data_IF_882345330769
#
_entry.id   IF_882345330769
#
_cell.length_a   1.000
_cell.length_b   1.000
_cell.length_c   1.000
_cell.angle_alpha   90.00
_cell.angle_beta   90.00
_cell.angle_gamma   90.00
#
_symmetry.space_group_name_H-M   'P 1'
#
loop_
_entity.id
_entity.type
_entity.pdbx_description
1 polymer ?
#
# COMPACT_ATOMS: atom_id res chain seq x y z
N UNK A 1 1.64 -8.84 18.53
CA UNK A 1 1.27 -9.85 16.93
C UNK A 1 1.80 -10.06 16.23
N UNK A 2 1.72 -11.26 15.98
CA UNK A 2 3.09 -11.96 14.51
C UNK A 2 3.00 -10.85 13.24
N UNK A 3 3.78 -10.72 13.17
CA UNK A 3 3.76 -9.63 11.30
C UNK A 3 3.10 -10.83 10.37
N UNK A 4 2.80 -12.15 10.56
CA UNK A 4 2.14 -13.15 9.82
C UNK A 4 0.97 -13.06 8.59
N UNK A 5 0.37 -12.24 9.69
CA UNK A 5 -0.61 -11.27 8.49
C UNK A 5 -0.90 -10.08 8.19
N UNK A 6 0.10 -9.57 7.55
CA UNK A 6 0.20 -7.84 7.09
C UNK A 6 1.22 -8.19 5.80
N UNK A 7 0.85 -7.73 4.78
CA UNK A 7 1.61 -6.83 3.95
C UNK A 7 1.70 -5.73 3.87
N UNK A 8 3.17 -5.56 3.58
CA UNK A 8 4.38 -4.48 3.44
C UNK A 8 4.39 -3.56 2.07
N UNK A 9 4.04 -2.23 2.50
CA UNK A 9 3.89 -1.42 1.40
C UNK A 9 5.54 -0.34 1.79
N UNK A 10 6.14 -0.04 1.03
CA UNK A 10 7.08 0.41 0.56
C UNK A 10 6.96 1.86 0.37
N UNK A 11 6.99 3.18 0.68
CA UNK A 11 7.47 4.42 -0.02
C UNK A 11 6.12 4.85 -0.28
N UNK A 12 5.97 6.13 -0.53
CA UNK A 12 4.93 7.47 -0.19
C UNK A 12 3.71 7.47 -1.29
N UNK A 13 4.01 7.03 -2.75
CA UNK A 13 2.51 6.63 -3.10
C UNK A 13 2.24 5.42 -3.14
N UNK A 14 2.69 4.37 -3.19
CA UNK A 14 2.20 2.70 -3.04
C UNK A 14 0.96 2.80 -1.52
N UNK A 15 1.78 3.60 -0.34
CA UNK A 15 1.06 3.87 0.98
C UNK A 15 -0.23 5.09 0.48
N UNK A 16 0.14 5.58 0.06
CA UNK A 16 -0.81 6.67 -0.76
C UNK A 16 -2.31 6.21 -1.13
N UNK A 17 -2.08 5.50 -2.15
CA UNK A 17 -3.29 5.17 -3.05
C UNK A 17 -3.73 3.71 -2.39
N UNK A 18 -3.14 3.25 -1.61
CA UNK A 18 -3.70 1.94 -0.76
C UNK A 18 -4.60 2.44 0.72
N UNK A 19 -4.01 3.85 1.16
CA UNK A 19 -5.06 4.43 2.04
C UNK A 19 -6.46 5.23 1.05
N UNK A 20 -6.28 5.75 0.31
CA UNK A 20 -7.12 6.76 -0.69
C UNK A 20 -8.41 5.25 -1.23
N UNK A 21 -7.86 4.33 -1.68
CA UNK A 21 -8.49 2.92 -2.05
C UNK A 21 -9.62 2.59 -1.07
N UNK A 22 -9.06 2.85 0.46
CA UNK A 22 -10.18 2.42 1.85
C UNK A 22 -10.19 0.68 1.50
N UNK A 23 -10.10 0.19 0.44
CA UNK A 23 -9.88 -1.31 0.43
C UNK A 23 -9.20 -1.97 1.19
N UNK A 24 -7.85 -1.58 1.67
CA UNK A 24 -7.31 -2.72 2.97
C UNK A 24 -7.45 -1.66 3.95
N UNK A 25 -7.34 -2.42 5.47
CA UNK A 25 -6.48 -1.84 6.43
C UNK A 25 -5.38 -1.69 7.08
N UNK A 26 -5.01 -0.50 6.96
CA UNK A 26 -3.55 -0.09 7.43
C UNK A 26 -3.85 -0.27 9.08
N UNK A 27 -2.47 -0.71 9.65
CA UNK A 27 -2.68 -1.44 10.87
C UNK A 27 -1.34 -0.13 11.71
N UNK A 28 -0.67 0.02 10.60
CA UNK A 28 0.71 1.05 11.35
C UNK A 28 1.29 1.16 10.19
N UNK A 29 2.10 3.17 9.84
CA UNK A 29 3.00 3.63 9.51
C UNK A 29 4.19 3.76 10.37
N UNK A 30 5.14 3.38 9.12
CA UNK A 30 6.61 3.30 10.28
C UNK A 30 7.52 4.34 9.36
N UNK A 31 7.83 5.02 10.39
CA UNK A 31 8.69 6.32 9.59
C UNK A 31 9.84 6.60 10.10
N UNK A 32 11.28 7.04 9.05
CA UNK A 32 12.43 7.58 9.50
C UNK A 32 12.29 8.39 10.23
N UNK A 33 12.74 8.85 11.20
CA UNK A 33 12.89 10.00 12.25
C UNK A 33 13.36 10.92 11.15
N UNK A 34 13.29 11.91 11.63
CA UNK A 34 14.10 13.09 10.82
C UNK A 34 13.59 13.26 9.35
N UNK A 35 12.93 12.36 8.91
CA UNK A 35 12.86 12.45 7.49
C UNK A 35 11.54 13.48 6.98
N UNK A 36 11.63 14.16 6.62
CA UNK A 36 10.52 15.30 6.01
C UNK A 36 10.75 16.02 4.43
N UNK A 37 9.63 15.83 3.49
CA UNK A 37 9.62 16.52 2.42
C UNK A 37 8.08 16.47 2.22
N UNK A 38 7.57 17.89 1.41
CA UNK A 38 5.68 17.99 1.43
C UNK A 38 5.36 16.78 1.15
N UNK A 39 5.52 15.64 0.03
CA UNK A 39 4.87 14.34 -0.07
C UNK A 39 4.36 13.86 1.47
N UNK A 40 5.60 13.94 2.02
CA UNK A 40 5.42 13.05 3.72
C UNK A 40 4.12 13.71 4.28
N UNK A 41 4.79 14.49 4.51
CA UNK A 41 3.47 16.02 5.29
C UNK A 41 2.43 15.72 4.66
N UNK A 42 2.45 15.77 3.90
CA UNK A 42 0.89 15.09 3.18
C UNK A 42 0.17 14.35 3.32
N UNK A 43 1.14 12.28 3.02
CA UNK A 43 0.66 11.70 3.85
C UNK A 43 0.62 11.10 5.10
N UNK A 44 1.24 11.94 5.82
CA UNK A 44 1.07 12.15 7.15
C UNK A 44 -0.03 12.91 7.77
N UNK A 45 -0.59 13.98 7.13
CA UNK A 45 -1.73 14.28 7.51
C UNK A 45 -3.02 13.14 7.26
N UNK A 46 -2.64 12.74 5.96
CA UNK A 46 -4.16 11.38 5.92
C UNK A 46 -4.15 10.21 6.64
N UNK A 47 -2.91 10.17 7.19
CA UNK A 47 -2.47 8.44 8.13
C UNK A 47 -3.25 9.45 9.75
N UNK A 48 -2.66 10.48 10.04
CA UNK A 48 -3.46 11.31 11.03
C UNK A 48 -5.09 11.38 11.10
N UNK A 49 -5.74 11.52 10.26
CA UNK A 49 -7.31 12.03 9.66
C UNK A 49 -8.07 10.82 10.01
N UNK A 50 -7.54 9.63 9.46
CA UNK A 50 -7.76 8.53 9.62
C UNK A 50 -7.52 7.33 11.15
N UNK A 51 -6.83 8.19 12.11
CA UNK A 51 -6.85 7.62 13.27
C UNK A 51 -5.83 6.50 13.04
N UNK A 52 -4.72 6.20 12.22
CA UNK A 52 -3.82 5.12 12.09
C UNK A 52 -2.55 5.71 12.81
N UNK A 53 -2.19 4.33 13.62
CA UNK A 53 -0.59 4.04 14.01
C UNK A 53 0.67 4.67 13.50
N UNK A 54 1.21 5.66 14.38
CA UNK A 54 2.57 5.73 13.53
C UNK A 54 3.54 5.93 14.47
N UNK A 55 4.91 4.86 13.74
CA UNK A 55 6.07 4.66 14.72
C UNK A 55 7.07 5.51 13.87
N UNK A 56 7.76 6.17 14.98
CA UNK A 56 8.95 7.07 14.37
C UNK A 56 10.29 6.16 14.42
N UNK A 57 10.82 5.58 13.63
CA UNK A 57 12.32 5.25 14.50
C UNK A 57 13.65 5.62 13.62
N UNK A 58 14.36 5.53 14.60
CA UNK A 58 15.93 5.91 14.17
C UNK A 58 16.40 5.52 12.92
N UNK A 59 16.89 6.86 12.15
CA UNK A 59 17.35 6.44 10.42
C UNK A 59 17.96 4.93 10.61
N UNK A 60 19.29 4.62 11.67
CA UNK A 60 20.02 3.44 11.30
C UNK A 60 19.12 2.20 11.57
N UNK A 61 18.24 2.44 11.81
CA UNK A 61 17.19 1.02 12.42
C UNK A 61 16.13 0.81 11.36
N UNK A 62 15.43 2.41 11.34
CA UNK A 62 15.03 2.12 9.68
C UNK A 62 16.12 1.40 8.75
N UNK A 63 17.26 1.70 8.25
CA UNK A 63 17.94 0.93 7.06
C UNK A 63 18.23 -0.16 7.54
N UNK A 64 18.16 -0.26 8.61
CA UNK A 64 18.54 -1.95 8.98
C UNK A 64 17.46 -2.46 8.69
N UNK A 65 15.98 -2.64 9.10
CA UNK A 65 15.06 -3.10 8.83
C UNK A 65 14.55 -3.29 7.45
N UNK A 66 15.22 -2.14 6.60
CA UNK A 66 13.55 -1.91 5.24
C UNK A 66 14.75 -1.58 4.21
N UNK A 67 16.35 -2.30 4.15
CA UNK A 67 17.26 -1.07 3.00
C UNK A 67 17.48 -2.04 1.86
N UNK A 68 16.38 -2.82 1.55
CA UNK A 68 16.30 -3.64 0.84
C UNK A 68 15.18 -3.32 -0.34
N UNK A 69 14.45 -2.25 -0.05
CA UNK A 69 13.03 -1.92 -0.72
C UNK A 69 13.49 -0.29 -1.11
N UNK A 70 12.81 0.19 -1.87
CA UNK A 70 12.39 1.38 -2.44
C UNK A 70 11.62 2.35 -1.73
N UNK A 71 11.75 2.51 -0.24
CA UNK A 71 10.94 2.79 0.58
C UNK A 71 10.51 4.83 1.02
N UNK A 72 11.60 5.20 0.54
CA UNK A 72 11.51 7.24 1.17
C UNK A 72 11.52 7.16 2.09
N UNK A 73 11.75 6.62 3.22
CA UNK A 73 11.62 7.00 4.66
C UNK A 73 9.96 6.57 4.85
N UNK A 74 9.57 5.43 4.54
CA UNK A 74 8.20 5.24 5.00
C UNK A 74 7.71 3.87 4.74
N UNK A 75 7.13 3.53 5.65
CA UNK A 75 6.72 2.08 5.24
C UNK A 75 5.47 2.12 6.21
N UNK A 76 4.16 0.85 5.18
CA UNK A 76 3.23 0.67 5.86
C UNK A 76 2.87 -0.54 6.20
N UNK A 77 2.27 -1.52 7.15
CA UNK A 77 1.44 -2.24 7.00
C UNK A 77 0.26 -2.57 6.64
N UNK A 78 -0.29 -3.64 5.90
CA UNK A 78 -1.57 -3.38 5.74
C UNK A 78 -2.08 -4.64 5.74
N UNK A 79 -3.76 -5.18 5.75
CA UNK A 79 -4.06 -6.01 5.78
C UNK A 79 -3.61 -6.86 4.33
N UNK A 80 -3.59 -7.93 4.04
CA UNK A 80 -3.60 -8.84 2.77
C UNK A 80 -4.23 -8.87 1.56
N UNK A 81 -4.13 -8.45 0.37
CA UNK A 81 -4.90 -8.06 -0.37
C UNK A 81 -5.41 -9.66 -1.11
N UNK A 82 -6.79 -9.34 -1.03
CA UNK A 82 -7.78 -10.74 -1.75
C UNK A 82 -7.97 -10.51 -3.13
N UNK A 83 -8.20 -11.73 -3.56
CA UNK A 83 -8.08 -11.79 -5.18
C UNK A 83 -9.41 -12.53 -5.00
N UNK A 84 -10.04 -11.52 -6.16
CA UNK A 84 -11.58 -12.21 -6.47
C UNK A 84 -11.43 -13.14 -7.52
N UNK A 85 -12.09 -14.53 -7.75
CA UNK A 85 -12.52 -15.16 -8.31
C UNK A 85 -13.02 -14.43 -9.83
N UNK A 86 -13.01 -15.02 -11.53
CA UNK A 86 -13.39 -14.86 -12.78
C UNK A 86 -14.84 -14.45 -12.51
N UNK A 87 -15.17 -15.62 -11.71
CA UNK A 87 -17.34 -15.53 -11.93
C UNK A 87 -17.78 -14.36 -11.34
N UNK A 88 -16.80 -13.93 -10.25
CA UNK A 88 -17.17 -13.02 -8.98
C UNK A 88 -16.46 -11.68 -9.70
N UNK A 89 -15.92 -11.38 -10.34
CA UNK A 89 -15.17 -10.36 -11.61
C UNK A 89 -16.14 -10.01 -12.06
N UNK A 90 -16.63 -10.88 -12.74
CA UNK A 90 -17.40 -10.78 -14.39
C UNK A 90 -18.93 -10.14 -13.53
N UNK A 91 -19.41 -11.01 -13.04
CA UNK A 91 -20.90 -10.69 -12.08
C UNK A 91 -20.57 -9.02 -11.19
N UNK A 92 -19.49 -8.53 -10.89
CA UNK A 92 -19.49 -6.91 -10.16
C UNK A 92 -19.36 -5.85 -10.99
N UNK A 93 -18.22 -6.84 -11.69
CA UNK A 93 -18.43 -5.45 -13.00
C UNK A 93 -19.83 -5.37 -13.88
N UNK A 94 -20.64 -6.26 -13.66
CA UNK A 94 -21.99 -6.55 -14.95
C UNK A 94 -22.93 -5.13 -14.02
N UNK A 95 -22.47 -4.99 -12.94
CA UNK A 95 -23.63 -4.73 -11.18
C UNK A 95 -23.17 -2.93 -11.51
N UNK A 96 -21.90 -2.67 -11.73
CA UNK A 96 -21.18 -1.80 -11.39
C UNK A 96 -21.66 -0.63 -12.87
N UNK A 97 -21.09 -1.35 -14.03
CA UNK A 97 -21.74 -1.11 -15.60
C UNK A 97 -22.27 -1.95 -15.99
N UNK A 98 -22.85 -1.30 -17.29
CA UNK A 98 -23.65 -1.72 -17.93
C UNK A 98 -23.11 -2.24 -19.49
N UNK A 99 -21.38 -1.60 -19.77
CA UNK A 99 -20.92 -2.08 -20.61
C UNK A 99 -19.17 -1.92 -19.27
N UNK A 100 -18.59 -3.09 -18.57
CA UNK A 100 -17.41 -3.15 -18.60
C UNK A 100 -16.76 -3.34 -19.48
N UNK A 101 -15.17 -2.78 -19.46
CA UNK A 101 -14.25 -3.18 -20.06
C UNK A 101 -13.41 -3.99 -19.23
N UNK A 102 -13.16 -5.17 -19.56
CA UNK A 102 -12.18 -6.24 -19.11
C UNK A 102 -10.65 -6.42 -19.62
N UNK A 103 -9.60 -6.13 -18.40
CA UNK A 103 -8.18 -6.52 -19.50
C UNK A 103 -7.81 -7.57 -19.00
N UNK A 104 -7.62 -8.58 -20.26
CA UNK A 104 -6.66 -9.95 -19.84
C UNK A 104 -5.16 -9.39 -20.24
N UNK A 105 -4.39 -10.36 -18.94
CA UNK A 105 -2.67 -9.95 -19.31
C UNK A 105 -2.42 -11.56 -19.65
N UNK A 106 -1.95 -11.68 -20.85
CA UNK A 106 -1.58 -13.48 -21.30
C UNK A 106 0.28 -12.81 -21.22
N UNK A 107 1.35 -14.65 -20.77
CA UNK A 107 2.90 -13.71 -20.81
C UNK A 107 2.87 -12.87 -20.23
N UNK A 108 2.61 -11.81 -19.05
CA UNK A 108 3.59 -11.10 -18.33
C UNK A 108 4.40 -11.80 -17.30
N UNK A 109 5.75 -11.05 -17.38
CA UNK A 109 6.41 -11.80 -16.72
C UNK A 109 7.50 -11.03 -15.81
N UNK A 110 7.69 -10.03 -16.17
CA UNK A 110 8.30 -8.32 -15.73
C UNK A 110 7.18 -7.38 -15.31
N UNK A 111 7.50 -7.11 -13.37
CA UNK A 111 6.12 -6.26 -13.11
C UNK A 111 6.40 -5.33 -13.51
N UNK A 112 7.59 -4.41 -13.80
CA UNK A 112 7.47 -3.13 -14.45
C UNK A 112 6.36 -3.36 -16.12
N UNK A 113 6.27 -3.83 -16.40
CA UNK A 113 5.11 -3.95 -17.59
C UNK A 113 3.77 -4.05 -16.78
N UNK A 114 3.67 -4.62 -16.09
CA UNK A 114 2.20 -4.40 -15.35
C UNK A 114 1.57 -3.53 -14.27
N UNK A 115 2.89 -2.47 -13.86
CA UNK A 115 2.91 -1.64 -13.44
C UNK A 115 2.27 -0.12 -14.25
#
# INVERSE_FOLDING_TARGET
MTDAQTDILYGINPITEALKASKRKCFRIIVEEGKTNPRLKSLMKMVQSQNIAVEAIPKPEFHKRYRSYVHQGVVGHFSIKETIGLDDLIAHSLEESAQPVMVLLDGIQDPHNLG
#
